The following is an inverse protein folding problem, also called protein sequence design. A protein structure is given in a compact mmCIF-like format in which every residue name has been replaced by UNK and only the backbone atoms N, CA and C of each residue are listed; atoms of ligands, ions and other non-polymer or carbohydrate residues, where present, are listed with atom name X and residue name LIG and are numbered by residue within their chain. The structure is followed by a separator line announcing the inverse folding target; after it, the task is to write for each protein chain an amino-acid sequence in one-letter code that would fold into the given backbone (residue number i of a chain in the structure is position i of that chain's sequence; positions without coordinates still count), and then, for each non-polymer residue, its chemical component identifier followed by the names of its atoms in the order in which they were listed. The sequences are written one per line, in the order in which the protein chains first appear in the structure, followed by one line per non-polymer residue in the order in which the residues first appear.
data_IF_516493783456
#
_entry.id   IF_516493783456
#
_cell.length_a   1.000
_cell.length_b   1.000
_cell.length_c   1.000
_cell.angle_alpha   90.00
_cell.angle_beta   90.00
_cell.angle_gamma   90.00
#
_symmetry.space_group_name_H-M   'P 1'
#
loop_
_entity.id
_entity.type
_entity.pdbx_description
1 polymer ?
#
# COMPACT_ATOMS: atom_id res chain seq x y z
N UNK A 1 12.05 -0.41 7.55
CA UNK A 1 12.16 -1.61 6.46
C UNK A 1 11.32 -1.71 5.40
N UNK A 2 10.22 -1.27 5.94
CA UNK A 2 8.78 -1.74 4.75
C UNK A 2 9.25 -0.40 3.11
N UNK A 3 9.68 0.82 3.69
CA UNK A 3 9.78 1.95 2.88
C UNK A 3 10.84 1.89 1.52
N UNK A 4 12.08 1.57 2.38
CA UNK A 4 13.38 1.46 1.61
C UNK A 4 12.81 -0.30 0.62
N UNK A 5 12.07 -1.08 0.84
CA UNK A 5 11.58 -2.26 0.09
C UNK A 5 10.84 -2.22 -0.98
N UNK A 6 10.08 -1.22 -0.80
CA UNK A 6 8.50 -0.36 -1.90
C UNK A 6 9.44 -0.03 -2.68
N UNK A 7 10.53 1.14 -2.33
CA UNK A 7 10.96 2.01 -3.43
C UNK A 7 11.93 1.19 -4.00
N UNK A 8 13.40 0.11 -3.27
CA UNK A 8 13.51 -0.53 -4.26
C UNK A 8 12.97 -1.47 -5.21
N UNK A 9 11.70 -1.69 -4.99
CA UNK A 9 10.95 -3.07 -5.77
C UNK A 9 10.30 -2.13 -6.50
N UNK A 10 10.01 -0.81 -6.74
CA UNK A 10 9.72 -0.33 -8.09
C UNK A 10 10.77 0.24 -8.52
N UNK A 11 12.05 0.46 -7.99
CA UNK A 11 13.08 1.33 -8.59
C UNK A 11 13.15 0.20 -9.77
N UNK A 12 13.70 -1.11 -8.91
CA UNK A 12 13.81 -2.55 -9.85
C UNK A 12 12.49 -2.64 -11.03
N UNK A 13 11.50 -2.73 -10.67
CA UNK A 13 10.62 -2.50 -11.65
C UNK A 13 10.80 -1.10 -12.72
N UNK A 14 11.04 -0.42 -12.12
CA UNK A 14 11.53 0.98 -13.42
C UNK A 14 12.68 0.62 -14.29
N UNK A 15 13.82 -0.37 -13.73
CA UNK A 15 14.93 -0.94 -14.44
C UNK A 15 14.59 -2.16 -15.32
N UNK A 16 13.81 -2.94 -14.69
CA UNK A 16 13.03 -3.82 -15.95
C UNK A 16 12.61 -3.23 -17.11
N UNK A 17 11.34 -2.62 -16.86
CA UNK A 17 10.53 -1.29 -17.46
C UNK A 17 11.32 -1.10 -18.95
N UNK A 18 12.36 -0.17 -18.47
CA UNK A 18 13.56 -0.36 -18.98
C UNK A 18 14.30 -1.01 -20.42
N UNK A 19 14.84 -1.84 -19.18
CA UNK A 19 15.23 -3.09 -20.29
C UNK A 19 14.29 -3.43 -21.30
N UNK A 20 12.88 -4.27 -20.91
CA UNK A 20 11.77 -4.26 -21.36
C UNK A 20 11.77 -3.29 -22.91
N UNK A 21 11.54 -1.78 -22.85
CA UNK A 21 11.49 -1.29 -23.62
C UNK A 21 12.39 -1.64 -24.91
N UNK A 22 14.17 -1.32 -24.36
CA UNK A 22 14.89 -1.21 -24.80
C UNK A 22 15.22 -2.91 -26.15
N UNK A 23 14.48 -3.82 -25.20
CA UNK A 23 14.38 -4.93 -26.02
C UNK A 23 13.08 -5.29 -26.88
N UNK A 24 12.32 -4.70 -26.82
CA UNK A 24 11.87 -4.63 -27.79
C UNK A 24 11.68 -3.52 -29.40
N UNK A 25 12.63 -2.61 -28.89
CA UNK A 25 13.32 -1.42 -29.79
C UNK A 25 14.11 -2.45 -30.48
N UNK A 26 14.80 -3.50 -30.57
CA UNK A 26 16.09 -4.25 -30.80
C UNK A 26 17.32 -3.44 -30.11
N UNK A 27 17.34 -2.63 -29.48
CA UNK A 27 18.32 -1.88 -28.99
C UNK A 27 19.37 -2.50 -28.26
N UNK A 28 20.43 -1.97 -27.92
CA UNK A 28 21.41 -2.86 -26.64
C UNK A 28 20.67 -2.38 -25.37
N UNK A 29 20.47 -3.37 -24.71
CA UNK A 29 19.85 -3.42 -23.69
C UNK A 29 20.41 -2.20 -22.48
N UNK A 30 21.94 -1.77 -22.51
CA UNK A 30 22.91 -1.26 -21.74
C UNK A 30 22.76 0.45 -22.43
N UNK A 31 22.13 0.64 -23.41
CA UNK A 31 21.91 1.79 -24.12
C UNK A 31 21.58 2.74 -22.97
N UNK A 32 22.03 4.17 -23.44
CA UNK A 32 21.62 5.12 -22.92
C UNK A 32 21.65 4.86 -21.18
N UNK A 33 22.74 4.91 -20.29
CA UNK A 33 22.64 4.68 -18.61
C UNK A 33 21.68 5.79 -17.39
N UNK A 34 21.94 6.78 -18.50
CA UNK A 34 21.47 7.60 -17.89
C UNK A 34 19.32 8.05 -17.67
N UNK A 35 19.21 6.81 -19.08
CA UNK A 35 17.52 6.91 -18.85
C UNK A 35 17.12 5.74 -17.92
N UNK A 36 18.15 4.45 -17.63
CA UNK A 36 18.08 3.70 -16.70
C UNK A 36 18.16 4.01 -15.01
N UNK A 37 19.01 5.28 -15.20
CA UNK A 37 18.73 5.97 -13.59
C UNK A 37 17.42 6.70 -13.37
N UNK A 38 17.02 7.50 -14.70
CA UNK A 38 15.87 8.36 -14.90
C UNK A 38 14.51 6.91 -14.27
N UNK A 39 14.39 5.95 -15.17
CA UNK A 39 13.36 5.28 -14.76
C UNK A 39 13.41 4.50 -13.63
N UNK A 40 14.38 4.19 -13.08
CA UNK A 40 14.32 3.50 -11.63
C UNK A 40 13.88 5.01 -10.02
N UNK A 41 14.43 6.11 -10.93
CA UNK A 41 14.15 7.14 -10.46
C UNK A 41 12.45 7.39 -10.11
N UNK A 42 11.92 7.77 -10.98
CA UNK A 42 10.43 8.02 -11.56
C UNK A 42 9.52 6.72 -10.67
N UNK A 43 10.09 5.30 -11.00
CA UNK A 43 9.02 4.22 -10.65
C UNK A 43 9.51 4.44 -8.93
N UNK A 44 11.00 4.30 -8.52
CA UNK A 44 11.05 4.56 -7.30
C UNK A 44 10.43 5.39 -6.17
N UNK A 45 10.33 6.56 -7.01
CA UNK A 45 8.87 7.78 -6.69
C UNK A 45 7.97 7.25 -6.39
N UNK A 46 7.28 6.73 -7.47
CA UNK A 46 5.90 5.85 -6.97
C UNK A 46 6.22 5.48 -6.36
N UNK A 47 7.45 4.31 -6.06
CA UNK A 47 6.61 3.34 -4.69
C UNK A 47 7.25 4.19 -3.29
N UNK A 48 7.23 5.53 -3.37
CA UNK A 48 7.39 6.11 -2.14
C UNK A 48 5.79 6.45 -1.42
N UNK A 49 5.31 6.94 -3.16
CA UNK A 49 3.82 7.61 -2.89
C UNK A 49 2.79 6.82 -2.25
N UNK A 50 3.27 4.99 -2.65
CA UNK A 50 2.43 4.04 -2.59
C UNK A 50 2.50 3.89 -1.33
N UNK A 51 4.14 3.83 -0.69
CA UNK A 51 4.13 3.24 0.62
C UNK A 51 3.15 4.26 1.83
N UNK A 52 3.54 5.44 1.77
CA UNK A 52 2.96 6.79 2.13
C UNK A 52 1.09 6.34 2.04
N UNK A 53 0.37 6.03 1.02
CA UNK A 53 -0.63 5.87 0.70
C UNK A 53 -0.71 4.78 1.65
N UNK A 54 -0.29 3.60 1.69
CA UNK A 54 -0.58 2.34 2.33
C UNK A 54 -0.34 2.33 4.21
N UNK A 55 0.07 3.66 4.28
CA UNK A 55 0.35 3.78 5.93
C UNK A 55 -0.70 4.37 5.96
N UNK A 56 -1.28 5.55 5.63
CA UNK A 56 -2.69 6.64 5.70
C UNK A 56 -3.51 5.69 5.48
N UNK A 57 -3.76 4.78 4.74
CA UNK A 57 -5.19 3.41 4.64
C UNK A 57 -5.51 2.36 5.99
N UNK A 58 -3.68 1.87 6.33
CA UNK A 58 -4.00 1.41 7.44
C UNK A 58 -4.30 2.25 8.62
N UNK A 59 -3.84 2.94 8.78
CA UNK A 59 -4.33 4.24 10.07
C UNK A 59 -5.95 4.01 10.27
N UNK A 60 -6.39 4.49 9.14
CA UNK A 60 -7.97 4.87 8.29
C UNK A 60 -8.36 3.39 8.93
N UNK A 61 -7.90 2.28 8.37
CA UNK A 61 -8.60 0.84 8.70
C UNK A 61 -8.77 0.47 10.03
N UNK A 62 -7.75 0.41 10.65
CA UNK A 62 -7.50 0.47 12.43
C UNK A 62 -8.24 1.56 13.19
N UNK A 63 -8.51 2.49 12.72
CA UNK A 63 -9.68 3.64 13.88
C UNK A 63 -11.34 2.94 13.15
N UNK A 64 -11.02 2.57 11.82
CA UNK A 64 -12.64 2.02 11.59
C UNK A 64 -12.83 0.90 12.27
N UNK A 65 -11.91 -0.05 12.58
CA UNK A 65 -12.10 -1.24 12.99
C UNK A 65 -12.26 -1.06 14.68
N UNK A 66 -11.64 -0.22 15.44
CA UNK A 66 -11.91 0.23 16.79
C UNK A 66 -13.13 0.70 17.32
N UNK A 67 -13.91 1.55 15.90
CA UNK A 67 -15.35 2.46 15.95
C UNK A 67 -16.29 1.08 16.06
N UNK A 68 -15.99 0.39 14.90
CA UNK A 68 -17.51 -0.80 14.66
C UNK A 68 -16.73 -1.97 15.84
N UNK A 69 -16.10 -2.19 16.57
CA UNK A 69 -15.87 -3.19 17.70
C UNK A 69 -16.36 -2.69 18.79
N UNK A 70 -16.65 -0.90 19.02
CA UNK A 70 -17.20 -0.19 20.47
C UNK A 70 -18.74 -0.11 20.17
N UNK A 71 -18.89 -0.58 18.84
CA UNK A 71 -20.61 0.11 18.55
C UNK A 71 -21.22 -1.85 18.47
N UNK A 72 -20.33 -2.77 18.52
CA UNK A 72 -21.20 -4.05 18.67
C UNK A 72 -20.94 -4.43 19.84
N UNK A 73 -19.66 -3.92 20.90
CA UNK A 73 -19.90 -4.26 22.00
C UNK A 73 -21.65 -3.24 22.75
N UNK A 74 -21.16 -2.15 22.36
CA UNK A 74 -23.10 -1.28 22.38
C UNK A 74 -24.07 -2.58 22.54
N UNK A 75 -24.16 -2.46 21.42
CA UNK A 75 -25.39 -3.43 20.89
C UNK A 75 -25.39 -4.68 21.69
N UNK A 76 -24.94 -5.23 21.95
CA UNK A 76 -24.76 -6.75 22.95
C UNK A 76 -25.13 -6.23 24.01
N UNK A 77 -24.06 -5.33 24.55
CA UNK A 77 -25.32 -5.06 25.69
C UNK A 77 -26.62 -4.34 26.07
N UNK A 78 -27.01 -3.70 24.82
CA UNK A 78 -27.99 -3.41 25.08
C UNK A 78 -29.04 -4.52 24.67
N UNK A 79 -28.73 -5.44 23.99
CA UNK A 79 -29.48 -6.64 24.35
C UNK A 79 -29.38 -7.20 25.02
N UNK A 80 -28.48 -7.46 25.78
CA UNK A 80 -28.44 -8.40 27.53
C UNK A 80 -29.25 -7.40 28.08
N UNK A 81 -29.34 -6.02 28.10
CA UNK A 81 -30.36 -5.60 29.00
C UNK A 81 -31.96 -5.35 28.74
N UNK A 82 -32.09 -6.00 27.66
CA UNK A 82 -33.42 -6.12 26.90
C UNK A 82 -34.02 -7.35 27.25
N UNK A 83 -33.12 -8.56 27.34
CA UNK A 83 -33.38 -10.29 28.19
C UNK A 83 -33.89 -10.25 29.27
N UNK A 84 -32.73 -8.98 29.82
CA UNK A 84 -32.64 -9.24 31.59
C UNK A 84 -34.23 -8.51 32.30
N UNK A 85 -34.55 -7.60 31.03
CA UNK A 85 -36.46 -6.79 31.21
C UNK A 85 -37.27 -7.65 30.98
N UNK A 86 -37.05 -8.90 29.58
CA UNK A 86 -38.06 -9.37 29.16
C UNK A 86 -38.03 -10.72 30.35
N UNK A 87 -37.35 -10.68 31.06
CA UNK A 87 -37.03 -11.88 32.13
C UNK A 87 -37.52 -11.67 33.45
N UNK A 88 -37.97 -10.58 33.88
CA UNK A 88 -38.12 -9.78 34.94
C UNK A 88 -40.11 -9.55 35.00
#
# INVERSE_FOLDING_TARGET
MALLSTVLGFSFFGLASRFGQLAIQKRNLMDNLAGHAIAMGAFGYAGYWMHRYEVRTNELITWKRTEMAEAQAKAEAAKAAKAQAEAA
#
